data_IF_955022344472
#
_entry.id   IF_955022344472
#
_cell.length_a   1.000
_cell.length_b   1.000
_cell.length_c   1.000
_cell.angle_alpha   90.00
_cell.angle_beta   90.00
_cell.angle_gamma   90.00
#
_symmetry.space_group_name_H-M   'P 1'
#
loop_
_entity.id
_entity.type
_entity.pdbx_description
1 polymer ?
#
# COMPACT_ATOMS: atom_id res chain seq x y z
N UNK A 1 56.37 -11.44 -117.29
CA UNK A 1 55.27 -11.10 -116.24
C UNK A 1 54.65 -10.35 -117.09
N UNK A 2 53.70 -9.75 -117.40
CA UNK A 2 52.13 -8.90 -117.93
C UNK A 2 52.78 -7.66 -117.62
N UNK A 3 53.04 -6.21 -118.05
CA UNK A 3 52.70 -5.10 -118.48
C UNK A 3 52.05 -4.65 -117.07
N UNK A 4 52.35 -3.33 -116.28
CA UNK A 4 51.65 -3.24 -115.41
C UNK A 4 51.17 -4.45 -114.27
N UNK A 5 51.91 -5.44 -113.92
CA UNK A 5 51.68 -6.01 -112.52
C UNK A 5 51.82 -5.86 -111.65
N UNK A 6 52.46 -4.88 -111.18
CA UNK A 6 52.92 -4.20 -109.73
C UNK A 6 51.50 -3.39 -109.44
N UNK A 7 51.03 -2.35 -110.66
CA UNK A 7 50.00 -1.62 -110.30
C UNK A 7 48.86 -2.73 -109.77
N UNK A 8 48.62 -3.87 -110.53
CA UNK A 8 47.48 -4.36 -110.28
C UNK A 8 47.52 -5.07 -108.48
N UNK A 9 48.58 -5.66 -108.13
CA UNK A 9 49.17 -6.01 -107.02
C UNK A 9 49.04 -5.22 -105.92
N UNK A 10 49.39 -3.89 -106.43
CA UNK A 10 49.20 -3.03 -105.01
C UNK A 10 47.67 -2.35 -104.97
N UNK A 11 46.89 -2.50 -106.25
CA UNK A 11 45.14 -2.30 -106.12
C UNK A 11 44.99 -3.35 -105.41
N UNK A 12 44.95 -4.75 -105.87
CA UNK A 12 44.75 -6.09 -104.54
C UNK A 12 44.66 -6.16 -103.77
N UNK A 13 46.01 -5.51 -103.17
CA UNK A 13 46.26 -5.43 -101.61
C UNK A 13 45.59 -4.68 -100.69
N UNK A 14 45.31 -3.52 -101.15
CA UNK A 14 44.46 -2.03 -101.24
C UNK A 14 42.92 -2.65 -101.13
N UNK A 15 42.73 -3.18 -101.54
CA UNK A 15 41.31 -4.32 -102.06
C UNK A 15 41.27 -5.26 -100.83
N UNK A 16 42.16 -5.97 -100.69
CA UNK A 16 42.08 -7.05 -99.39
C UNK A 16 42.00 -6.35 -97.90
N UNK A 17 42.72 -4.91 -97.84
CA UNK A 17 42.66 -4.22 -96.42
C UNK A 17 41.32 -3.31 -96.81
N UNK A 18 40.93 -3.22 -97.08
CA UNK A 18 39.72 -2.83 -97.36
C UNK A 18 38.44 -3.59 -97.24
N UNK A 19 38.54 -5.08 -98.00
CA UNK A 19 37.45 -5.70 -97.48
C UNK A 19 37.70 -5.96 -95.99
N UNK A 20 39.05 -6.86 -95.64
CA UNK A 20 39.13 -7.64 -94.64
C UNK A 20 38.38 -6.17 -93.32
N UNK A 21 38.57 -4.89 -93.41
CA UNK A 21 37.97 -4.37 -92.46
C UNK A 21 36.73 -4.56 -92.57
N UNK A 22 35.88 -4.28 -94.13
CA UNK A 22 34.88 -4.13 -93.97
C UNK A 22 34.00 -5.45 -93.64
N UNK A 23 34.53 -6.16 -94.15
CA UNK A 23 34.08 -8.00 -93.80
C UNK A 23 34.23 -8.21 -91.93
N UNK A 24 35.29 -7.40 -91.23
CA UNK A 24 35.36 -7.64 -89.87
C UNK A 24 34.36 -6.94 -89.46
N UNK A 25 33.84 -5.64 -89.88
CA UNK A 25 33.05 -4.91 -88.55
C UNK A 25 31.50 -5.15 -89.01
N UNK A 26 31.17 -5.47 -90.41
CA UNK A 26 29.53 -6.12 -90.50
C UNK A 26 29.85 -7.46 -89.85
N UNK A 27 30.54 -8.37 -90.28
CA UNK A 27 30.58 -9.65 -88.98
C UNK A 27 30.31 -9.83 -87.99
N UNK A 28 31.41 -8.68 -86.98
CA UNK A 28 31.30 -8.27 -85.77
C UNK A 28 29.86 -7.86 -85.51
N UNK A 29 29.20 -6.73 -86.16
CA UNK A 29 27.78 -6.22 -85.69
C UNK A 29 26.87 -7.31 -86.31
N UNK A 30 26.85 -7.50 -87.40
CA UNK A 30 25.52 -8.75 -87.30
C UNK A 30 25.61 -9.74 -85.97
N UNK A 31 26.98 -10.35 -86.02
CA UNK A 31 26.93 -12.20 -84.98
C UNK A 31 26.45 -11.36 -84.07
N UNK A 32 27.18 -10.07 -83.24
CA UNK A 32 26.83 -9.64 -81.82
C UNK A 32 25.51 -8.44 -81.58
N UNK A 33 24.92 -8.13 -82.66
CA UNK A 33 23.81 -6.81 -82.71
C UNK A 33 22.45 -7.71 -81.39
N UNK A 34 22.15 -8.66 -82.11
CA UNK A 34 21.03 -8.84 -81.13
C UNK A 34 21.54 -9.58 -79.48
N UNK A 35 22.61 -10.02 -79.23
CA UNK A 35 23.02 -10.62 -78.23
C UNK A 35 23.34 -9.32 -77.41
N UNK A 36 23.66 -8.19 -78.04
CA UNK A 36 24.03 -6.94 -77.36
C UNK A 36 22.82 -6.03 -76.61
N UNK A 37 21.78 -6.21 -77.66
CA UNK A 37 20.32 -5.69 -77.58
C UNK A 37 19.55 -6.37 -76.22
N UNK A 38 19.46 -8.18 -76.56
CA UNK A 38 19.26 -8.89 -75.39
C UNK A 38 20.00 -8.61 -74.12
N UNK A 39 21.06 -8.54 -74.14
CA UNK A 39 21.92 -7.85 -73.21
C UNK A 39 21.05 -6.58 -72.35
N UNK A 40 20.95 -5.97 -73.15
CA UNK A 40 20.20 -4.63 -72.47
C UNK A 40 18.94 -5.12 -71.82
N UNK A 41 17.63 -5.24 -72.22
CA UNK A 41 16.64 -6.14 -72.50
C UNK A 41 17.39 -6.58 -70.66
N UNK A 42 16.92 -7.52 -70.47
CA UNK A 42 17.73 -8.62 -69.55
C UNK A 42 18.16 -7.20 -68.15
N UNK A 43 19.48 -6.66 -68.33
CA UNK A 43 19.83 -5.69 -67.98
C UNK A 43 18.65 -4.86 -67.14
N UNK A 44 17.88 -4.42 -68.34
CA UNK A 44 16.32 -3.53 -67.56
C UNK A 44 15.10 -4.11 -67.00
N UNK A 45 15.15 -5.58 -67.39
CA UNK A 45 14.23 -6.13 -66.47
C UNK A 45 15.10 -6.19 -65.18
N UNK A 46 15.63 -6.48 -65.30
CA UNK A 46 16.77 -6.59 -63.75
C UNK A 46 16.44 -5.67 -63.08
N UNK A 47 16.72 -4.24 -63.87
CA UNK A 47 16.70 -3.30 -62.58
C UNK A 47 15.28 -2.44 -62.77
N UNK A 48 13.96 -3.35 -63.69
CA UNK A 48 12.64 -2.59 -62.85
C UNK A 48 12.19 -3.78 -61.99
N UNK A 49 12.86 -5.02 -61.90
CA UNK A 49 12.49 -6.01 -60.72
C UNK A 49 13.05 -4.93 -59.87
N UNK A 50 14.21 -4.87 -59.22
CA UNK A 50 15.19 -4.22 -58.54
C UNK A 50 14.33 -2.86 -57.60
N UNK A 51 14.20 -2.00 -58.73
CA UNK A 51 13.02 -0.72 -58.52
C UNK A 51 11.55 -1.33 -57.84
N UNK A 52 11.03 -2.04 -58.33
CA UNK A 52 9.41 -3.01 -57.52
C UNK A 52 9.81 -3.10 -56.12
N UNK A 53 11.05 -4.10 -56.03
CA UNK A 53 11.39 -4.85 -54.92
C UNK A 53 11.90 -3.24 -53.40
N UNK A 54 12.38 -2.52 -54.45
CA UNK A 54 12.72 -1.66 -53.50
C UNK A 54 11.51 -0.50 -52.77
N UNK A 55 10.65 -0.39 -53.80
CA UNK A 55 9.48 0.74 -53.61
C UNK A 55 8.86 0.11 -52.50
N UNK A 56 8.50 -1.24 -52.96
CA UNK A 56 7.53 -2.34 -51.84
C UNK A 56 8.03 -2.43 -50.61
N UNK A 57 9.34 -2.75 -50.39
CA UNK A 57 10.00 -2.58 -48.98
C UNK A 57 10.28 -1.54 -48.43
N UNK A 58 10.33 -0.33 -49.13
CA UNK A 58 10.35 1.00 -48.53
C UNK A 58 8.91 1.44 -48.00
N UNK A 59 7.90 0.89 -48.56
CA UNK A 59 6.26 1.32 -48.00
C UNK A 59 6.20 0.18 -47.02
N UNK A 60 6.56 -0.78 -47.11
CA UNK A 60 6.25 -1.76 -46.25
C UNK A 60 6.80 -1.18 -44.65
N UNK A 61 8.08 -1.07 -44.96
CA UNK A 61 9.16 -0.33 -43.75
C UNK A 61 8.48 0.87 -43.50
N UNK A 62 7.70 1.85 -44.03
CA UNK A 62 7.17 2.76 -43.58
C UNK A 62 5.58 2.48 -42.85
N UNK A 63 4.99 2.33 -43.42
CA UNK A 63 3.79 1.24 -43.00
C UNK A 63 4.07 0.36 -41.40
N UNK A 64 4.86 -0.31 -41.93
CA UNK A 64 5.45 -0.89 -40.10
C UNK A 64 6.01 -0.24 -38.92
N UNK A 65 6.94 0.97 -39.25
CA UNK A 65 7.26 2.24 -38.26
C UNK A 65 5.97 3.04 -37.82
N UNK A 66 4.95 3.34 -39.24
CA UNK A 66 3.94 4.37 -38.82
C UNK A 66 2.89 3.17 -37.92
N UNK A 67 2.87 2.26 -37.99
CA UNK A 67 2.18 0.85 -36.52
C UNK A 67 2.43 0.76 -35.33
N UNK A 68 4.10 0.57 -35.12
CA UNK A 68 5.05 0.86 -34.46
C UNK A 68 4.25 2.21 -33.83
N UNK A 69 5.06 3.30 -34.17
CA UNK A 69 4.05 4.44 -33.31
C UNK A 69 2.88 4.47 -32.80
N UNK A 70 2.05 3.98 -33.70
CA UNK A 70 0.65 4.08 -32.98
C UNK A 70 0.24 3.77 -31.71
N UNK A 71 1.16 1.81 -31.82
CA UNK A 71 1.22 1.18 -30.88
C UNK A 71 2.10 1.66 -29.75
N UNK A 72 2.96 2.37 -29.66
CA UNK A 72 3.84 2.43 -28.66
C UNK A 72 2.61 3.70 -28.06
N UNK A 73 2.25 4.80 -28.97
CA UNK A 73 1.44 5.74 -28.54
C UNK A 73 0.44 5.34 -27.26
N UNK A 74 -0.58 4.38 -27.79
CA UNK A 74 -1.56 3.96 -27.08
C UNK A 74 -0.95 2.80 -25.70
N UNK A 75 0.08 2.47 -25.61
CA UNK A 75 0.82 1.97 -24.77
C UNK A 75 1.39 2.77 -23.86
N UNK A 76 1.69 4.27 -23.99
CA UNK A 76 2.02 5.05 -23.05
C UNK A 76 0.82 5.60 -22.60
N UNK A 77 -0.60 6.04 -23.37
CA UNK A 77 -2.09 5.81 -22.93
C UNK A 77 -2.28 5.67 -21.59
N UNK A 78 -2.17 4.51 -22.21
CA UNK A 78 -2.54 3.09 -21.63
C UNK A 78 -1.97 2.96 -19.53
N UNK A 79 -0.50 3.43 -19.82
CA UNK A 79 0.36 3.39 -18.49
C UNK A 79 0.20 4.96 -18.08
N UNK A 80 -0.35 5.99 -18.53
CA UNK A 80 -0.34 6.96 -17.98
C UNK A 80 -1.78 6.82 -16.96
N UNK A 81 -2.54 6.16 -17.95
CA UNK A 81 -4.25 6.19 -17.23
C UNK A 81 -3.97 5.28 -16.00
N UNK A 82 -3.11 4.26 -16.28
CA UNK A 82 -2.75 3.38 -14.89
C UNK A 82 -2.17 4.01 -13.93
N UNK A 83 -0.79 4.55 -14.12
CA UNK A 83 0.31 5.41 -12.93
C UNK A 83 -1.51 6.12 -12.54
N UNK A 84 -2.28 7.09 -12.95
CA UNK A 84 -3.10 7.83 -12.56
C UNK A 84 -4.05 7.11 -11.90
N UNK A 85 -4.83 5.96 -12.41
CA UNK A 85 -5.54 4.74 -11.26
C UNK A 85 -4.57 4.80 -10.34
N UNK A 86 -3.71 4.10 -10.07
CA UNK A 86 -2.82 3.62 -8.86
C UNK A 86 -2.47 4.33 -8.08
N UNK A 87 -2.47 6.00 -8.19
CA UNK A 87 -2.58 6.62 -7.38
C UNK A 87 -3.50 7.19 -6.60
N UNK A 88 -4.90 7.48 -7.26
CA UNK A 88 -6.13 7.64 -6.97
C UNK A 88 -6.56 6.39 -6.03
N UNK A 89 -6.21 5.26 -6.23
CA UNK A 89 -6.64 3.95 -5.61
C UNK A 89 -5.35 4.10 -4.25
N UNK A 90 -4.65 4.71 -3.89
CA UNK A 90 -3.40 4.81 -2.74
C UNK A 90 -4.53 6.20 -1.90
N UNK A 91 -4.64 6.97 -3.09
CA UNK A 91 -5.35 7.58 -2.14
C UNK A 91 -7.12 7.52 -1.37
N UNK A 92 -7.28 6.77 -2.34
CA UNK A 92 -8.84 6.05 -1.66
C UNK A 92 -8.54 5.18 -0.63
N UNK A 93 -7.19 4.34 -0.07
CA UNK A 93 -6.95 3.58 0.70
C UNK A 93 -6.26 4.34 1.97
N UNK A 94 -6.01 5.49 1.94
CA UNK A 94 -5.69 6.30 2.81
C UNK A 94 -6.84 7.05 3.71
N UNK A 95 -7.75 7.59 2.79
CA UNK A 95 -9.19 7.88 2.64
C UNK A 95 -9.70 6.99 3.45
N UNK A 96 -9.90 5.57 3.34
CA UNK A 96 -10.87 4.59 4.16
C UNK A 96 -10.54 3.99 5.44
N UNK A 97 -8.76 4.04 5.58
CA UNK A 97 -7.66 3.72 6.37
C UNK A 97 -8.20 4.46 7.61
N UNK A 98 -8.56 5.97 7.44
CA UNK A 98 -8.32 7.48 8.59
C UNK A 98 -9.94 7.18 8.84
N UNK A 99 -11.03 6.90 8.27
CA UNK A 99 -12.23 6.82 8.37
C UNK A 99 -12.10 5.63 9.66
N UNK A 100 -12.19 4.23 8.85
CA UNK A 100 -11.60 3.26 10.14
C UNK A 100 -11.16 3.64 11.33
N UNK A 101 -9.73 3.78 11.47
CA UNK A 101 -9.63 4.91 12.21
C UNK A 101 -10.61 5.96 13.49
N UNK A 102 -10.81 6.46 12.94
CA UNK A 102 -12.09 7.81 13.48
C UNK A 102 -13.01 6.88 13.70
N UNK A 103 -13.68 5.70 13.00
CA UNK A 103 -14.73 5.29 13.74
C UNK A 103 -14.28 4.28 15.06
N UNK A 104 -13.57 3.88 14.73
CA UNK A 104 -13.22 2.66 16.27
C UNK A 104 -12.73 3.38 17.04
N UNK A 105 -12.00 4.95 17.19
CA UNK A 105 -11.45 5.68 17.99
C UNK A 105 -12.75 6.65 18.13
N UNK A 106 -14.18 6.55 17.81
CA UNK A 106 -15.43 7.02 18.36
C UNK A 106 -15.76 6.33 19.35
N UNK A 107 -15.73 4.63 18.85
CA UNK A 107 -16.55 3.83 19.63
C UNK A 107 -15.92 3.37 20.42
N UNK A 108 -14.76 3.19 21.04
CA UNK A 108 -13.99 3.34 21.74
C UNK A 108 -13.72 4.15 23.32
N UNK A 109 -14.20 5.40 22.57
CA UNK A 109 -14.24 6.78 23.86
C UNK A 109 -15.44 6.90 23.90
N UNK A 110 -16.71 6.24 23.15
CA UNK A 110 -18.37 6.14 23.89
C UNK A 110 -18.26 5.40 25.04
N UNK A 111 -17.56 3.65 24.67
CA UNK A 111 -17.16 2.62 25.45
C UNK A 111 -16.31 3.07 27.15
N UNK A 112 -15.38 3.84 26.67
CA UNK A 112 -14.25 4.25 27.83
C UNK A 112 -15.27 5.21 29.02
N UNK A 113 -16.37 5.82 28.46
CA UNK A 113 -17.14 6.97 29.43
C UNK A 113 -18.34 6.52 29.62
N UNK A 114 -18.76 4.90 29.82
CA UNK A 114 -19.40 3.85 30.27
C UNK A 114 -19.16 3.21 30.75
N UNK A 115 -17.78 2.97 30.96
CA UNK A 115 -16.52 1.91 31.33
C UNK A 115 -17.21 1.39 33.37
N UNK A 116 -17.65 2.65 33.83
CA UNK A 116 -18.86 1.89 35.33
C UNK A 116 -19.63 1.35 34.68
N UNK A 117 -20.94 1.08 34.06
CA UNK A 117 -21.81 0.33 33.73
C UNK A 117 -20.82 -1.21 33.28
N UNK A 118 -20.04 -0.99 33.18
CA UNK A 118 -18.96 -2.67 32.36
C UNK A 118 -18.30 -3.16 34.00
N UNK A 119 -17.74 -2.24 34.59
CA UNK A 119 -17.59 -2.67 36.52
C UNK A 119 -18.71 -3.00 36.86
N UNK A 120 -20.01 -2.22 37.15
CA UNK A 120 -21.22 -2.79 37.29
C UNK A 120 -21.68 -4.28 37.09
N UNK A 121 -21.30 -4.57 36.13
CA UNK A 121 -21.46 -5.52 35.37
C UNK A 121 -21.08 -7.29 36.18
N UNK A 122 -19.97 -6.82 36.49
CA UNK A 122 -19.34 -7.79 37.09
C UNK A 122 -19.92 -8.35 38.56
N UNK A 123 -20.54 -9.62 38.24
CA UNK A 123 -21.16 -9.94 39.28
C UNK A 123 -20.03 -11.13 40.53
N UNK A 124 -18.81 -11.08 40.67
CA UNK A 124 -18.25 -11.96 41.22
C UNK A 124 -18.32 -11.12 42.96
N UNK A 125 -18.79 -11.42 43.82
CA UNK A 125 -18.32 -11.33 45.75
C UNK A 125 -16.62 -10.50 45.66
N UNK A 126 -16.69 -9.24 46.13
CA UNK A 126 -15.67 -9.07 47.05
C UNK A 126 -15.27 -9.64 48.10
N UNK A 127 -13.45 -9.84 47.73
CA UNK A 127 -13.07 -10.43 49.29
C UNK A 127 -12.05 -10.07 49.73
N UNK A 128 -11.40 -9.27 51.27
CA UNK A 128 -10.66 -8.53 51.96
C UNK A 128 -9.54 -9.46 51.67
N UNK A 129 -9.08 -10.81 51.72
CA UNK A 129 -7.59 -11.36 51.32
C UNK A 129 -7.24 -10.72 50.19
N UNK A 130 -5.73 -10.38 50.71
CA UNK A 130 -4.98 -10.06 49.99
C UNK A 130 -4.50 -10.78 48.85
N UNK A 131 -4.31 -12.19 48.62
CA UNK A 131 -4.35 -13.10 47.50
C UNK A 131 -5.66 -13.25 46.46
N UNK A 132 -6.69 -13.05 47.05
CA UNK A 132 -8.25 -13.01 46.52
C UNK A 132 -8.59 -11.96 45.72
N UNK A 133 -8.02 -10.43 46.64
CA UNK A 133 -7.93 -9.16 45.78
C UNK A 133 -6.97 -9.17 44.34
N UNK A 134 -5.85 -9.63 44.35
CA UNK A 134 -5.19 -10.08 43.08
C UNK A 134 -5.62 -10.75 41.95
N UNK A 135 -6.49 -11.89 42.29
CA UNK A 135 -7.17 -12.26 41.01
C UNK A 135 -8.20 -11.81 40.75
N UNK A 136 -9.16 -10.90 41.96
CA UNK A 136 -10.04 -10.58 41.78
C UNK A 136 -9.88 -9.40 40.54
N UNK A 137 -9.14 -8.73 40.49
CA UNK A 137 -8.63 -7.54 39.80
C UNK A 137 -8.24 -8.22 38.34
N UNK A 138 -7.03 -9.20 38.75
CA UNK A 138 -6.95 -9.48 36.94
C UNK A 138 -8.24 -10.49 36.47
N UNK A 139 -9.64 -10.96 36.95
CA UNK A 139 -10.45 -11.46 36.61
C UNK A 139 -11.80 -10.01 36.32
N UNK A 140 -11.52 -8.95 36.97
CA UNK A 140 -12.29 -7.72 36.36
C UNK A 140 -12.03 -7.14 35.18
N UNK A 141 -10.43 -6.94 35.15
CA UNK A 141 -9.36 -6.38 33.77
C UNK A 141 -9.68 -7.72 32.62
N UNK A 142 -9.70 -8.81 32.80
CA UNK A 142 -10.40 -9.82 31.59
C UNK A 142 -11.52 -9.51 31.58
N UNK A 143 -12.51 -9.32 32.10
CA UNK A 143 -14.36 -9.38 31.98
C UNK A 143 -14.38 -8.32 31.22
N UNK A 144 -13.31 -6.53 31.59
CA UNK A 144 -13.41 -5.46 31.07
C UNK A 144 -13.00 -5.52 29.98
N UNK A 145 -11.95 -6.19 29.40
CA UNK A 145 -11.53 -6.42 27.85
C UNK A 145 -12.49 -6.97 27.11
N UNK A 146 -12.50 -8.08 27.41
CA UNK A 146 -13.73 -9.13 26.91
C UNK A 146 -15.01 -8.22 26.19
N UNK A 147 -15.47 -7.99 27.58
CA UNK A 147 -16.66 -7.21 27.20
C UNK A 147 -16.39 -5.25 26.09
N UNK A 148 -15.76 -5.22 26.54
CA UNK A 148 -14.98 -3.79 25.51
C UNK A 148 -14.80 -4.25 24.15
N UNK A 149 -14.16 -5.34 23.87
CA UNK A 149 -13.56 -5.97 22.63
C UNK A 149 -15.39 -6.23 21.91
N UNK A 150 -16.14 -7.02 22.78
CA UNK A 150 -17.36 -7.43 21.98
C UNK A 150 -18.28 -6.26 21.61
N UNK A 151 -18.10 -5.08 22.33
CA UNK A 151 -19.17 -3.60 22.13
C UNK A 151 -17.99 -3.14 20.84
N UNK A 152 -16.85 -3.11 20.79
CA UNK A 152 -16.62 -2.64 19.68
C UNK A 152 -16.91 -3.36 18.63
N UNK A 153 -16.40 -4.50 18.63
CA UNK A 153 -17.20 -5.73 17.28
C UNK A 153 -18.01 -5.37 16.89
N UNK A 154 -19.70 -5.49 17.86
CA UNK A 154 -20.92 -4.69 17.88
C UNK A 154 -20.71 -3.38 16.75
N UNK A 155 -20.23 -2.74 17.19
CA UNK A 155 -19.90 -1.25 17.19
C UNK A 155 -19.57 -0.82 15.57
N UNK A 156 -18.34 -1.81 15.05
CA UNK A 156 -17.31 -1.02 13.96
C UNK A 156 -17.49 -2.38 13.26
N UNK A 157 -17.95 -3.30 13.48
CA UNK A 157 -17.43 -4.92 12.34
C UNK A 157 -18.21 -4.47 10.75
N UNK A 158 -19.40 -4.32 11.22
CA UNK A 158 -20.60 -4.19 9.63
C UNK A 158 -20.17 -2.51 9.00
N UNK A 159 -19.89 -1.95 9.78
CA UNK A 159 -19.25 -0.84 8.84
C UNK A 159 -17.94 -0.68 8.26
N UNK A 160 -17.07 -1.51 9.31
CA UNK A 160 -15.83 -1.88 8.54
C UNK A 160 -15.91 -2.57 7.33
N UNK A 161 -16.58 -3.87 7.25
CA UNK A 161 -16.50 -4.70 6.64
C UNK A 161 -17.35 -3.72 4.75
N UNK A 162 -18.72 -3.33 5.05
CA UNK A 162 -18.95 -2.30 4.03
C UNK A 162 -18.46 -1.52 3.28
N UNK A 163 -17.24 -1.02 4.15
CA UNK A 163 -16.59 0.17 3.59
C UNK A 163 -15.09 -1.07 3.02
N UNK A 164 -14.44 -1.98 3.16
CA UNK A 164 -13.86 -2.64 2.86
C UNK A 164 -14.51 -3.02 1.55
N UNK A 165 -15.40 -3.60 1.50
CA UNK A 165 -16.16 -4.40 0.46
C UNK A 165 -16.54 -2.80 -0.96
N UNK A 166 -16.73 -1.79 -0.46
CA UNK A 166 -17.33 -0.70 -1.22
C UNK A 166 -15.37 -0.53 -1.84
N UNK A 167 -14.26 -0.78 -1.10
CA UNK A 167 -13.71 0.16 -1.67
C UNK A 167 -12.55 -1.00 -2.60
N UNK A 168 -12.90 -2.25 -2.38
CA UNK A 168 -12.56 -3.78 -3.32
C UNK A 168 -13.49 -3.26 -4.58
N UNK A 169 -14.62 -3.07 -4.67
CA UNK A 169 -15.57 -2.74 -5.57
C UNK A 169 -15.01 -1.66 -6.60
N UNK A 170 -14.79 -0.34 -5.99
CA UNK A 170 -14.28 0.96 -7.05
C UNK A 170 -12.92 0.14 -7.14
N UNK A 171 -12.13 -0.31 -6.72
CA UNK A 171 -11.06 -0.43 -6.79
C UNK A 171 -10.89 -1.16 -8.43
N UNK A 172 -11.76 -2.70 -8.29
CA UNK A 172 -11.84 -3.11 -9.49
C UNK A 172 -12.19 -2.52 -10.50
N UNK A 173 -13.46 -2.08 -10.07
CA UNK A 173 -13.95 -1.02 -11.72
C UNK A 173 -13.22 0.16 -12.36
N UNK A 174 -12.41 0.57 -11.38
CA UNK A 174 -11.07 1.63 -11.88
C UNK A 174 -10.18 0.87 -12.96
N UNK A 175 -9.86 -0.12 -12.23
CA UNK A 175 -8.98 -1.18 -12.83
C UNK A 175 -9.39 -1.76 -14.17
N UNK A 176 -10.85 -2.84 -13.91
CA UNK A 176 -11.22 -2.82 -15.22
C UNK A 176 -11.39 -1.29 -16.23
N UNK A 177 -11.77 -0.30 -15.83
CA UNK A 177 -11.66 0.78 -17.11
C UNK A 177 -10.67 1.15 -17.64
N UNK A 178 -9.36 0.45 -17.50
CA UNK A 178 -7.88 0.95 -18.33
C UNK A 178 -7.99 -0.29 -19.02
N UNK A 179 -8.65 -1.44 -19.04
CA UNK A 179 -8.33 -2.95 -20.08
C UNK A 179 -9.28 -2.50 -20.61
N UNK A 180 -9.10 -2.65 -22.06
CA UNK A 180 -9.92 -2.88 -23.38
C UNK A 180 -10.82 -4.14 -22.98
N UNK A 181 -9.74 -5.24 -23.22
CA UNK A 181 -10.42 -6.60 -23.15
C UNK A 181 -11.45 -7.16 -21.96
N UNK A 182 -12.72 -7.12 -22.28
CA UNK A 182 -13.60 -7.85 -21.70
C UNK A 182 -13.29 -9.27 -21.25
N UNK A 183 -12.77 -10.06 -21.16
CA UNK A 183 -12.34 -11.60 -20.23
C UNK A 183 -11.15 -10.76 -19.54
N UNK A 184 -10.33 -10.14 -19.55
CA UNK A 184 -9.42 -9.55 -18.95
C UNK A 184 -10.43 -8.50 -17.45
N UNK A 185 -11.31 -8.11 -17.86
CA UNK A 185 -12.22 -7.36 -17.19
C UNK A 185 -12.96 -8.50 -16.68
N UNK A 186 -13.39 -9.63 -16.87
CA UNK A 186 -14.40 -10.51 -16.00
C UNK A 186 -13.29 -11.17 -15.01
N UNK A 187 -12.06 -11.36 -15.16
CA UNK A 187 -11.16 -12.07 -14.47
C UNK A 187 -10.51 -11.28 -13.65
N UNK A 188 -10.66 -9.83 -13.48
CA UNK A 188 -10.27 -8.69 -12.85
C UNK A 188 -11.41 -9.17 -11.45
N UNK A 189 -12.62 -8.93 -12.36
CA UNK A 189 -13.85 -8.91 -11.40
C UNK A 189 -14.32 -10.26 -10.66
N UNK A 190 -13.44 -11.48 -10.93
CA UNK A 190 -13.61 -12.56 -10.16
C UNK A 190 -12.31 -13.10 -9.30
N UNK A 191 -11.31 -11.07 -8.84
CA UNK A 191 -10.31 -11.67 -7.97
C UNK A 191 -10.44 -11.60 -6.92
N UNK A 192 -11.62 -10.61 -6.22
CA UNK A 192 -12.26 -10.39 -4.74
C UNK A 192 -13.06 -11.24 -4.56
N UNK A 193 -12.42 -11.61 -3.42
CA UNK A 193 -12.64 -12.99 -1.98
C UNK A 193 -13.64 -12.20 -1.04
N UNK A 194 -14.90 -11.77 -0.87
CA UNK A 194 -15.59 -10.82 0.26
C UNK A 194 -15.13 -11.38 1.49
N UNK A 195 -15.13 -12.65 1.59
CA UNK A 195 -14.83 -13.46 2.60
C UNK A 195 -13.60 -13.48 3.51
N UNK A 196 -12.31 -12.78 2.47
CA UNK A 196 -11.08 -12.86 2.86
C UNK A 196 -10.90 -11.56 4.23
N UNK A 197 -11.74 -10.72 4.32
CA UNK A 197 -11.59 -9.77 5.44
C UNK A 197 -12.31 -9.92 6.49
N UNK A 198 -11.71 -10.42 7.77
CA UNK A 198 -12.80 -10.09 9.13
C UNK A 198 -11.97 -9.24 10.02
N UNK A 199 -12.74 -7.87 10.54
CA UNK A 199 -12.44 -7.32 11.43
C UNK A 199 -12.09 -7.93 12.52
N UNK A 200 -11.05 -7.34 13.36
CA UNK A 200 -10.74 -7.64 14.87
C UNK A 200 -10.22 -7.05 15.53
N UNK A 201 -10.58 -7.02 16.67
CA UNK A 201 -10.18 -6.05 17.91
C UNK A 201 -9.20 -6.47 18.98
N UNK A 202 -8.15 -6.43 18.95
CA UNK A 202 -7.53 -6.09 20.21
C UNK A 202 -7.23 -5.27 21.46
N UNK A 203 -7.80 -5.56 22.71
CA UNK A 203 -7.44 -4.32 23.45
C UNK A 203 -6.43 -5.23 25.04
N UNK A 204 -5.69 -4.28 25.52
CA UNK A 204 -4.64 -4.39 26.67
C UNK A 204 -5.57 -4.00 27.85
N UNK A 205 -5.90 -4.61 28.31
CA UNK A 205 -7.03 -4.23 29.20
C UNK A 205 -5.64 -4.68 31.16
N UNK A 206 -4.71 -5.16 31.15
CA UNK A 206 -4.06 -6.42 32.24
C UNK A 206 -3.15 -5.46 32.96
N UNK A 207 -3.51 -3.64 32.92
CA UNK A 207 -2.71 -2.38 33.82
C UNK A 207 -3.72 -2.29 34.35
N UNK A 208 -5.08 -2.16 33.91
CA UNK A 208 -6.34 -0.99 34.32
C UNK A 208 -6.34 -0.57 35.65
N UNK A 209 -5.93 -1.93 36.80
CA UNK A 209 -6.13 -1.63 38.08
C UNK A 209 -4.43 -1.63 38.75
N UNK A 210 -4.06 -1.28 38.15
CA UNK A 210 -2.36 -1.20 38.45
C UNK A 210 -1.92 -0.32 38.99
N UNK A 211 -2.41 1.15 39.60
CA UNK A 211 -2.24 2.22 40.39
C UNK A 211 -3.16 2.14 41.08
N UNK A 212 -4.08 1.18 41.68
CA UNK A 212 -5.59 0.97 42.26
C UNK A 212 -4.95 0.48 43.82
N UNK A 213 -5.60 1.03 44.74
CA UNK A 213 -5.24 0.65 45.80
C UNK A 213 -6.35 0.55 47.00
N UNK A 214 -6.67 -0.91 47.38
CA UNK A 214 -8.25 -0.99 48.05
C UNK A 214 -7.63 -0.05 49.23
N UNK A 215 -8.58 1.16 49.81
CA UNK A 215 -9.06 0.83 51.35
C UNK A 215 -9.80 -0.07 52.01
N UNK A 216 -9.52 -1.39 52.26
CA UNK A 216 -10.03 -2.23 52.99
C UNK A 216 -9.84 -2.17 54.53
N UNK A 217 -9.38 -1.24 54.99
CA UNK A 217 -9.65 -0.35 56.22
C UNK A 217 -10.37 0.24 56.81
N UNK A 218 -11.57 -0.78 57.40
CA UNK A 218 -12.36 0.38 57.70
C UNK A 218 -11.81 1.10 59.05
N UNK A 219 -11.48 2.36 58.89
CA UNK A 219 -11.36 2.81 60.11
C UNK A 219 -12.34 3.72 60.93
N UNK A 220 -12.75 3.30 61.47
CA UNK A 220 -14.19 3.47 62.66
C UNK A 220 -13.75 5.21 62.76
N UNK A 221 -14.32 5.98 62.36
CA UNK A 221 -13.95 7.76 62.93
C UNK A 221 -14.18 7.86 64.07
N UNK A 222 -14.82 6.76 64.85
CA UNK A 222 -15.82 6.72 66.48
C UNK A 222 -14.63 5.56 67.48
N UNK A 223 -13.86 5.25 66.88
CA UNK A 223 -12.87 3.73 67.82
C UNK A 223 -12.74 4.61 69.35
N UNK A 224 -12.63 3.98 69.96
CA UNK A 224 -12.43 4.15 71.63
C UNK A 224 -11.05 4.72 71.86
N UNK A 225 -10.61 4.27 71.14
CA UNK A 225 -8.99 4.86 71.06
C UNK A 225 -8.56 6.36 71.00
N UNK A 226 -9.83 7.17 69.62
CA UNK A 226 -9.49 7.90 69.09
C UNK A 226 -10.32 9.46 70.20
N UNK A 227 -11.29 8.76 71.01
CA UNK A 227 -11.85 9.59 71.98
C UNK A 227 -10.96 9.48 73.22
N UNK A 228 -10.51 8.42 73.68
CA UNK A 228 -9.45 8.93 74.64
C UNK A 228 -8.40 9.63 74.28
N UNK A 229 -8.00 9.51 73.14
CA UNK A 229 -6.64 10.47 72.64
C UNK A 229 -7.09 12.11 72.40
N UNK A 230 -8.44 12.11 72.59
CA UNK A 230 -9.14 13.82 72.49
C UNK A 230 -9.54 14.09 74.29
N UNK A 231 -9.83 13.15 74.88
CA UNK A 231 -9.66 13.07 76.51
C UNK A 231 -8.81 13.38 77.07
N UNK A 232 -7.55 12.97 76.30
CA UNK A 232 -5.98 12.35 77.04
C UNK A 232 -5.55 13.75 76.85
N UNK A 233 -6.09 14.57 75.66
CA UNK A 233 -5.02 15.77 75.38
C UNK A 233 -5.37 17.08 76.08
N UNK A 234 -3.95 17.58 76.93
CA UNK A 234 -4.70 18.64 77.44
C UNK A 234 -4.82 19.97 76.84
N UNK A 235 -6.08 20.41 77.56
CA UNK A 235 -6.92 21.40 77.05
C UNK A 235 -5.96 22.95 77.43
N UNK A 236 -4.95 22.90 75.80
CA UNK A 236 -4.67 24.66 75.72
C UNK A 236 -5.80 25.33 75.18
N UNK A 237 -6.21 25.85 75.95
CA UNK A 237 -7.27 26.99 75.84
C UNK A 237 -6.19 28.14 74.86
N UNK A 238 -6.08 28.08 73.23
CA UNK A 238 -6.13 29.37 72.24
C UNK A 238 -6.91 29.12 70.79
N UNK A 239 -7.86 30.26 71.29
CA UNK A 239 -8.30 30.33 69.58
C UNK A 239 -7.36 31.15 69.06
N UNK A 240 -6.59 30.72 67.60
CA UNK A 240 -6.23 31.54 67.05
C UNK A 240 -6.68 30.77 65.81
N UNK A 241 -7.40 31.01 64.97
CA UNK A 241 -8.15 30.92 63.61
C UNK A 241 -6.73 31.39 62.81
N UNK A 242 -6.13 30.10 61.88
CA UNK A 242 -5.27 30.59 61.47
C UNK A 242 -5.02 29.38 59.98
N UNK A 243 -5.36 29.60 58.51
CA UNK A 243 -5.60 28.66 57.82
C UNK A 243 -3.86 29.19 56.91
N UNK A 244 -3.21 27.94 56.88
CA UNK A 244 -2.31 27.47 56.55
C UNK A 244 -1.73 26.16 55.91
N UNK A 245 -2.73 25.84 54.58
CA UNK A 245 -1.58 26.21 53.16
C UNK A 245 -0.38 25.92 53.27
N UNK A 246 -0.21 24.78 52.27
CA UNK A 246 0.98 24.16 52.21
C UNK A 246 1.38 23.09 53.17
N UNK A 247 2.30 22.20 52.25
CA UNK A 247 3.13 21.54 51.05
C UNK A 247 3.33 20.17 51.21
N UNK A 248 3.82 19.09 50.71
CA UNK A 248 4.73 18.44 49.97
C UNK A 248 4.96 17.02 49.14
N UNK A 249 4.99 17.71 48.24
CA UNK A 249 5.71 16.99 47.29
C UNK A 249 6.87 16.96 47.13
N UNK A 250 8.19 15.95 47.70
CA UNK A 250 9.78 15.72 46.66
C UNK A 250 9.83 15.51 45.69
N UNK A 251 9.89 16.71 44.71
CA UNK A 251 10.26 16.22 43.25
C UNK A 251 11.65 16.18 43.22
N UNK A 252 12.00 15.51 43.61
CA UNK A 252 13.59 15.20 42.72
C UNK A 252 13.55 13.47 42.54
N UNK A 253 13.82 12.63 41.20
CA UNK A 253 14.92 12.50 40.64
C UNK A 253 14.37 12.67 39.04
N UNK A 254 15.01 13.14 38.34
CA UNK A 254 15.50 13.03 36.56
C UNK A 254 17.01 12.26 36.75
N UNK A 255 16.25 10.90 36.54
CA UNK A 255 16.71 10.15 35.61
C UNK A 255 16.37 9.38 34.30
N UNK A 256 16.55 10.24 33.56
CA UNK A 256 16.17 10.34 31.60
C UNK A 256 17.62 9.59 31.27
N UNK A 257 17.19 7.77 31.03
CA UNK A 257 18.11 7.15 30.29
C UNK A 257 17.73 5.65 30.47
N UNK A 258 16.62 5.29 29.64
CA UNK A 258 16.25 4.10 28.86
C UNK A 258 15.56 4.61 27.38
N UNK A 259 16.13 4.78 26.23
CA UNK A 259 15.72 4.58 25.06
C UNK A 259 16.55 3.73 24.90
N UNK A 260 15.95 2.70 24.21
CA UNK A 260 16.02 2.06 22.79
C UNK A 260 16.03 2.65 21.99
N UNK A 261 16.78 3.04 21.10
CA UNK A 261 17.38 3.94 19.94
C UNK A 261 17.10 2.79 19.46
N UNK A 262 16.04 2.34 18.47
CA UNK A 262 16.39 1.56 17.27
C UNK A 262 15.62 2.75 16.22
N UNK A 263 15.90 3.50 15.55
CA UNK A 263 16.87 3.75 14.35
C UNK A 263 15.26 2.80 13.07
N UNK A 264 14.77 3.63 12.69
CA UNK A 264 13.93 3.35 11.34
C UNK A 264 14.68 3.48 10.25
N UNK A 265 14.53 2.50 10.08
CA UNK A 265 14.90 1.85 8.44
C UNK A 265 13.79 1.72 8.29
N UNK A 266 13.81 2.28 6.94
CA UNK A 266 12.74 2.54 5.75
C UNK A 266 14.02 1.50 4.77
N UNK A 267 13.68 0.41 4.68
CA UNK A 267 13.83 -1.03 3.95
C UNK A 267 12.47 -1.17 2.74
N UNK A 268 12.57 -0.52 2.06
CA UNK A 268 12.14 -0.20 0.92
C UNK A 268 12.47 -1.97 -0.04
N UNK A 269 11.03 -2.60 0.62
CA UNK A 269 11.53 -4.04 -0.40
C UNK A 269 10.34 -3.08 -1.53
N UNK A 270 11.85 -4.11 -2.68
CA UNK A 270 10.16 -3.87 -4.26
C UNK A 270 9.63 -4.83 -4.64
N UNK A 271 8.99 -5.34 -5.40
CA UNK A 271 8.21 -6.44 -6.17
C UNK A 271 7.90 -7.42 -5.21
N UNK A 272 6.08 -7.42 -4.93
CA UNK A 272 5.65 -8.80 -4.93
C UNK A 272 4.18 -8.84 -6.44
N UNK A 273 4.58 -8.97 -7.39
CA UNK A 273 4.01 -9.44 -8.31
C UNK A 273 4.55 -11.65 -8.28
N UNK A 274 3.93 -12.09 -7.17
CA UNK A 274 3.14 -13.26 -7.31
C UNK A 274 2.78 -14.26 -5.96
N UNK A 275 1.11 -14.66 -6.15
CA UNK A 275 1.07 -16.14 -5.65
C UNK A 275 0.80 -16.03 -4.23
N UNK A 276 -0.24 -15.99 -3.55
CA UNK A 276 -0.80 -16.46 -2.51
C UNK A 276 -0.33 -16.55 -1.46
N UNK A 277 -0.89 -15.88 -0.72
CA UNK A 277 -0.41 -16.04 0.83
C UNK A 277 -0.55 -14.07 1.30
N UNK A 278 -1.29 -13.22 1.79
CA UNK A 278 -1.29 -12.41 2.58
C UNK A 278 -3.12 -12.16 3.18
N UNK A 279 -2.74 -12.02 4.50
CA UNK A 279 -4.29 -11.34 4.93
C UNK A 279 -4.16 -11.61 6.48
N UNK A 280 -2.65 -10.48 6.79
CA UNK A 280 -2.84 -9.98 8.49
C UNK A 280 -2.82 -8.69 8.20
N UNK A 281 -3.36 -8.01 8.23
CA UNK A 281 -3.05 -6.34 8.22
C UNK A 281 -3.15 -6.22 10.12
N UNK A 282 -1.94 -5.85 10.42
CA UNK A 282 -1.78 -6.03 12.07
C UNK A 282 -1.84 -4.32 12.39
N UNK A 283 -3.01 -3.86 12.28
CA UNK A 283 -3.55 -2.44 13.04
C UNK A 283 -2.70 -2.17 14.13
N UNK A 284 -1.31 -1.86 14.16
CA UNK A 284 -0.67 -1.05 15.65
C UNK A 284 -0.85 0.41 15.13
N UNK A 285 -2.15 0.55 16.23
CA UNK A 285 -2.68 2.00 16.64
C UNK A 285 -2.13 2.47 18.00
N UNK A 286 -1.35 3.05 17.96
CA UNK A 286 -0.15 3.37 19.32
C UNK A 286 -0.96 4.72 19.33
N UNK A 287 -2.53 4.60 19.69
CA UNK A 287 -2.83 5.41 20.33
C UNK A 287 -2.28 5.60 21.70
N UNK A 288 -1.73 6.91 21.75
CA UNK A 288 -1.41 7.28 22.97
C UNK A 288 -2.39 7.87 23.85
N UNK A 289 -2.87 7.14 24.04
CA UNK A 289 -4.21 7.54 25.23
C UNK A 289 -4.01 8.05 26.33
N UNK A 290 -4.21 9.38 26.53
CA UNK A 290 -3.72 9.55 28.09
C UNK A 290 -4.83 8.67 29.19
N UNK A 291 -3.25 8.13 29.72
CA UNK A 291 -3.90 6.81 30.96
C UNK A 291 -4.35 7.57 31.94
N UNK A 292 -4.25 8.77 31.93
CA UNK A 292 -4.97 9.92 33.13
C UNK A 292 -6.06 10.03 33.74
N UNK A 293 -7.14 9.82 32.21
CA UNK A 293 -8.62 9.94 32.42
C UNK A 293 -9.32 8.75 32.89
N UNK A 294 -8.58 7.41 32.14
CA UNK A 294 -9.45 6.44 32.76
C UNK A 294 -8.57 6.04 34.43
N UNK A 295 -7.56 6.33 34.65
CA UNK A 295 -7.36 5.84 36.17
C UNK A 295 -8.18 6.88 36.94
N UNK A 296 -8.44 8.55 36.34
CA UNK A 296 -8.93 9.13 37.63
C UNK A 296 -10.57 8.49 37.40
N UNK A 297 -11.14 7.83 36.25
CA UNK A 297 -12.52 7.69 36.45
C UNK A 297 -13.09 6.18 37.34
N UNK A 298 -11.84 5.53 37.41
CA UNK A 298 -11.89 4.43 38.03
C UNK A 298 -11.56 4.58 39.38
N UNK A 299 -10.61 5.27 40.07
CA UNK A 299 -11.07 5.92 41.07
C UNK A 299 -11.17 6.42 41.73
N UNK A 300 -12.74 7.09 41.01
CA UNK A 300 -13.85 7.35 41.88
C UNK A 300 -14.55 6.39 41.87
N UNK A 301 -14.73 5.84 40.71
CA UNK A 301 -16.13 4.36 40.78
C UNK A 301 -15.72 3.63 41.96
N UNK A 302 -14.70 3.12 41.69
CA UNK A 302 -14.66 1.69 42.97
C UNK A 302 -14.67 2.82 44.85
N UNK A 303 -13.88 3.97 44.85
CA UNK A 303 -14.42 4.69 45.97
C UNK A 303 -15.93 5.00 46.18
N UNK A 304 -16.82 4.97 45.50
CA UNK A 304 -18.20 4.79 45.42
C UNK A 304 -19.22 3.43 46.02
N UNK A 305 -18.07 2.02 45.43
CA UNK A 305 -18.12 1.06 46.18
C UNK A 305 -18.09 0.46 47.21
N UNK A 306 -17.02 1.51 47.90
CA UNK A 306 -16.41 1.20 49.29
C UNK A 306 -17.32 2.02 50.37
N UNK A 307 -18.15 2.83 49.74
CA UNK A 307 -18.66 4.12 51.10
C UNK A 307 -20.76 3.23 51.05
N UNK A 308 -20.94 1.97 50.41
CA UNK A 308 -21.83 1.49 50.62
C UNK A 308 -21.92 -0.27 51.58
N UNK A 309 -21.21 0.08 52.72
CA UNK A 309 -20.75 -1.04 53.54
C UNK A 309 -20.66 -0.16 55.13
#
# INVERSE_FOLDING_TARGET
MAEGWQDRLVEFTNFETVFEKNLSESATRTKFAAHSEQGKDVVNRVRTIMENIYETTVEEKDAAVRCRRLSQAHLEEVRARLMKTTQAVDEMLHASLARVEAQVASALNAEIRRLSELVDSYSRPFHPDPALIHVYKRELNTHVERELGRKLTEACSSDILNEVARCEQLMMNKHAAIVSDEACKNRILQLVDPTAFTPEFHLDCRNLCANFHEDIQFRFSLSLGTLFQRLSAPRRSTNSYHWTQSDGIPSSLVNSSILPRSSLTVDLFPSLMSRGAVGTVIAFGIVSFNAFDIVLYLRCFMNKKNNKF
#
